data_IF_642819585239
#
_entry.id   IF_642819585239
#
_cell.length_a   1.000
_cell.length_b   1.000
_cell.length_c   1.000
_cell.angle_alpha   90.00
_cell.angle_beta   90.00
_cell.angle_gamma   90.00
#
_symmetry.space_group_name_H-M   'P 1'
#
loop_
_entity.id
_entity.type
_entity.pdbx_description
1 polymer ?
#
# COMPACT_ATOMS: atom_id res chain seq x y z
N UNK A 1 -19.44 -8.11 7.54
CA UNK A 1 -19.63 -7.06 7.85
C UNK A 1 -19.41 -5.87 6.58
N UNK A 2 -18.41 -6.10 6.14
CA UNK A 2 -18.32 -5.07 4.77
C UNK A 2 -19.75 -4.99 4.20
N UNK A 3 -20.66 -5.80 3.84
CA UNK A 3 -21.97 -6.00 3.10
C UNK A 3 -22.63 -5.17 3.48
N UNK A 4 -22.84 -4.86 4.60
CA UNK A 4 -23.91 -3.89 5.79
C UNK A 4 -23.99 -2.88 5.48
N UNK A 5 -22.77 -2.42 5.81
CA UNK A 5 -22.38 -0.97 5.08
C UNK A 5 -22.61 -0.26 3.63
N UNK A 6 -22.71 -1.19 2.69
CA UNK A 6 -22.96 -0.68 1.38
C UNK A 6 -24.39 -0.72 1.20
N UNK A 7 -25.60 -1.90 1.57
CA UNK A 7 -26.95 -1.38 2.08
C UNK A 7 -27.19 -0.41 2.76
N UNK A 8 -26.64 0.45 3.29
CA UNK A 8 -26.58 1.37 4.63
C UNK A 8 -26.57 2.71 3.41
N UNK A 9 -25.42 2.93 2.84
CA UNK A 9 -24.98 4.14 1.68
C UNK A 9 -25.85 4.27 0.81
N UNK A 10 -27.25 3.53 0.15
CA UNK A 10 -28.10 3.19 -0.72
C UNK A 10 -29.58 4.07 -0.05
N UNK A 11 -29.91 3.89 1.01
CA UNK A 11 -31.00 3.91 2.38
C UNK A 11 -30.45 5.42 2.96
N UNK A 12 -30.16 6.99 2.15
CA UNK A 12 -29.37 8.09 3.03
C UNK A 12 -30.02 8.56 1.87
N UNK A 13 -30.10 8.13 -0.03
CA UNK A 13 -31.21 9.67 -0.98
C UNK A 13 -32.48 9.11 -0.86
N UNK A 14 -32.94 8.40 -0.13
CA UNK A 14 -34.31 8.26 0.01
C UNK A 14 -35.51 8.54 0.45
N UNK A 15 -34.86 9.86 1.77
CA UNK A 15 -35.22 10.37 2.79
C UNK A 15 -36.33 11.07 2.16
N UNK A 16 -36.84 11.14 0.98
CA UNK A 16 -38.11 12.30 0.82
C UNK A 16 -38.95 12.24 1.58
N UNK A 17 -38.76 12.94 2.73
CA UNK A 17 -39.69 13.45 3.65
C UNK A 17 -41.95 13.23 2.92
N UNK A 18 -42.00 12.11 2.58
CA UNK A 18 -43.25 12.35 1.89
C UNK A 18 -44.51 12.25 3.30
N UNK A 19 -44.60 13.80 3.23
CA UNK A 19 -45.55 14.82 3.76
C UNK A 19 -47.31 13.63 3.13
N UNK A 20 -47.78 13.04 4.17
CA UNK A 20 -48.82 12.22 4.58
C UNK A 20 -50.22 12.90 3.66
N UNK A 21 -49.88 12.70 2.47
CA UNK A 21 -50.70 13.49 1.37
C UNK A 21 -51.95 12.28 1.36
N UNK A 22 -53.25 12.47 2.30
CA UNK A 22 -54.19 12.33 2.40
C UNK A 22 -55.14 11.92 0.85
N UNK A 23 -54.77 10.54 0.28
CA UNK A 23 -54.96 10.13 -0.68
C UNK A 23 -53.96 8.79 -1.65
N UNK A 24 -54.26 7.89 -0.31
CA UNK A 24 -53.35 6.65 -1.00
C UNK A 24 -53.70 5.91 -2.22
N UNK A 25 -52.91 6.52 -3.71
CA UNK A 25 -53.20 5.83 -4.64
C UNK A 25 -52.95 4.48 -4.37
N UNK A 26 -54.39 3.48 -4.12
CA UNK A 26 -54.09 2.08 -4.08
C UNK A 26 -52.99 1.30 -4.99
N UNK A 27 -52.37 1.65 -6.46
CA UNK A 27 -51.98 1.25 -7.03
C UNK A 27 -50.21 1.86 -6.81
N UNK A 28 -50.39 2.68 -6.37
CA UNK A 28 -48.57 3.01 -5.53
C UNK A 28 -48.16 1.81 -5.28
N UNK A 29 -48.28 0.97 -3.86
CA UNK A 29 -47.59 -0.13 -3.50
C UNK A 29 -47.46 -1.44 -4.33
N UNK A 30 -48.30 -1.69 -5.38
CA UNK A 30 -48.09 -2.78 -6.32
C UNK A 30 -47.56 -2.27 -7.12
N UNK A 31 -47.07 -0.81 -7.61
CA UNK A 31 -46.14 -0.71 -8.66
C UNK A 31 -44.63 -0.22 -7.89
N UNK A 32 -44.64 -0.17 -6.92
CA UNK A 32 -43.17 0.30 -6.00
C UNK A 32 -42.79 -1.50 -5.77
N UNK A 33 -44.01 -1.92 -5.55
CA UNK A 33 -42.75 -3.60 -5.90
C UNK A 33 -43.03 -4.31 -6.38
N UNK A 34 -43.69 -4.44 -7.93
CA UNK A 34 -43.55 -4.43 -9.12
C UNK A 34 -41.59 -3.88 -9.31
N UNK A 35 -41.37 -2.71 -9.14
CA UNK A 35 -39.99 -1.94 -9.12
C UNK A 35 -38.89 -2.70 -8.46
N UNK A 36 -39.34 -2.94 -7.00
CA UNK A 36 -38.03 -3.49 -6.57
C UNK A 36 -38.10 -5.12 -6.94
N UNK A 37 -38.81 -5.95 -7.41
CA UNK A 37 -38.91 -7.87 -7.69
C UNK A 37 -38.15 -6.81 -8.84
N UNK A 38 -38.52 -6.26 -9.76
CA UNK A 38 -37.68 -6.04 -11.00
C UNK A 38 -36.10 -5.41 -11.08
N UNK A 39 -35.99 -4.74 -9.93
CA UNK A 39 -34.23 -4.37 -9.69
C UNK A 39 -34.24 -5.65 -9.21
N UNK A 40 -34.64 -6.85 -7.95
CA UNK A 40 -33.89 -7.71 -7.76
C UNK A 40 -33.52 -8.82 -8.70
N UNK A 41 -34.41 -8.78 -10.05
CA UNK A 41 -33.55 -9.64 -11.10
C UNK A 41 -33.26 -9.16 -12.04
N UNK A 42 -33.12 -7.97 -12.23
CA UNK A 42 -32.28 -7.50 -13.26
C UNK A 42 -30.59 -7.46 -12.61
N UNK A 43 -30.55 -7.64 -10.97
CA UNK A 43 -29.40 -7.85 -10.11
C UNK A 43 -28.81 -6.41 -9.92
N UNK A 44 -28.01 -6.59 -9.08
CA UNK A 44 -27.07 -4.97 -8.70
C UNK A 44 -26.60 -3.71 -10.29
N UNK A 45 -26.41 -2.68 -9.97
CA UNK A 45 -26.38 -1.88 -10.93
C UNK A 45 -24.57 -2.10 -11.85
N UNK A 46 -24.51 -2.14 -12.67
CA UNK A 46 -23.27 -2.06 -13.07
C UNK A 46 -22.04 -1.23 -12.41
N UNK A 47 -21.41 -1.36 -12.16
CA UNK A 47 -20.06 0.01 -11.45
C UNK A 47 -20.07 0.65 -12.86
N UNK A 48 -20.49 2.03 -12.39
CA UNK A 48 -20.43 3.64 -13.24
C UNK A 48 -18.96 3.75 -12.64
N UNK A 49 -18.26 4.47 -13.23
CA UNK A 49 -16.87 5.51 -12.92
C UNK A 49 -17.63 6.82 -12.34
N UNK A 50 -17.00 6.87 -11.58
CA UNK A 50 -17.27 8.03 -10.71
C UNK A 50 -17.36 9.56 -11.74
N UNK A 51 -16.73 9.72 -12.62
CA UNK A 51 -16.79 10.80 -13.85
C UNK A 51 -18.21 10.39 -14.42
N UNK A 52 -19.05 9.59 -14.15
CA UNK A 52 -20.29 9.33 -15.31
C UNK A 52 -21.59 9.68 -13.85
N UNK A 53 -21.02 9.97 -12.78
CA UNK A 53 -21.80 9.98 -11.80
C UNK A 53 -22.88 11.45 -11.98
N UNK A 54 -23.83 11.89 -11.07
CA UNK A 54 -24.27 13.18 -11.28
C UNK A 54 -23.99 14.01 -10.41
N UNK A 55 -24.13 15.10 -10.24
CA UNK A 55 -23.00 16.22 -9.78
C UNK A 55 -21.34 16.07 -9.82
N UNK A 56 -20.77 15.32 -10.23
CA UNK A 56 -19.36 15.33 -10.42
C UNK A 56 -18.72 16.42 -11.41
N UNK A 57 -17.74 17.64 -10.54
CA UNK A 57 -17.27 18.39 -11.39
C UNK A 57 -15.77 17.88 -11.11
N UNK A 58 -15.21 17.64 -12.08
CA UNK A 58 -13.55 17.01 -12.05
C UNK A 58 -12.78 17.90 -11.52
N UNK A 59 -12.56 19.57 -11.72
CA UNK A 59 -11.80 20.19 -10.77
C UNK A 59 -11.52 20.04 -9.45
N UNK A 60 -12.91 20.23 -9.00
CA UNK A 60 -13.28 20.63 -7.66
C UNK A 60 -13.13 19.11 -6.71
N UNK A 61 -13.15 18.20 -7.14
CA UNK A 61 -12.54 16.92 -7.12
C UNK A 61 -11.20 17.16 -7.01
N UNK A 62 -10.04 17.22 -8.05
CA UNK A 62 -9.01 17.00 -7.79
C UNK A 62 -8.54 18.30 -6.56
N UNK A 63 -8.91 19.12 -6.66
CA UNK A 63 -8.57 20.44 -5.84
C UNK A 63 -9.32 19.85 -4.47
N UNK A 64 -10.20 19.44 -4.06
CA UNK A 64 -10.63 18.22 -2.57
C UNK A 64 -9.68 17.05 -2.23
N UNK A 65 -9.17 16.67 -3.25
CA UNK A 65 -7.72 15.78 -3.47
C UNK A 65 -6.74 16.51 -3.26
N UNK A 66 -6.43 17.44 -3.09
CA UNK A 66 -5.20 18.14 -3.02
C UNK A 66 -5.27 18.62 -1.42
N UNK A 67 -6.22 19.26 -1.14
CA UNK A 67 -6.77 19.95 0.26
C UNK A 67 -6.86 18.68 1.14
N UNK A 68 -6.84 17.56 0.71
CA UNK A 68 -7.37 16.35 1.99
C UNK A 68 -6.06 16.05 2.56
N UNK A 69 -4.97 16.10 0.97
CA UNK A 69 -3.61 15.30 1.58
C UNK A 69 -2.87 16.35 2.25
N UNK A 70 -3.32 18.05 2.21
CA UNK A 70 -2.62 18.77 3.17
C UNK A 70 -1.12 18.92 1.73
N UNK A 71 -1.06 18.56 0.76
CA UNK A 71 0.25 18.63 -0.01
C UNK A 71 -0.23 19.95 -1.37
N UNK A 72 0.32 20.13 -1.72
CA UNK A 72 0.87 21.98 -2.35
C UNK A 72 1.01 21.10 -3.70
N UNK A 73 0.28 20.59 -4.64
CA UNK A 73 0.24 19.84 -6.47
C UNK A 73 -0.28 21.44 -6.91
N UNK A 74 0.14 21.08 -7.88
CA UNK A 74 0.41 21.78 -9.25
C UNK A 74 -1.36 20.95 -10.06
N UNK A 75 -2.10 21.83 -10.12
CA UNK A 75 -3.52 21.36 -10.15
C UNK A 75 -3.38 20.75 -11.39
N UNK A 76 -2.73 21.40 -12.99
CA UNK A 76 -2.64 20.95 -13.85
C UNK A 76 -2.05 19.59 -13.98
N UNK A 77 -0.54 19.30 -13.46
CA UNK A 77 -0.05 18.46 -13.38
C UNK A 77 -0.47 16.91 -12.56
N UNK A 78 -1.21 17.59 -11.74
CA UNK A 78 -2.26 16.66 -10.56
C UNK A 78 -3.35 15.91 -12.08
N UNK A 79 -4.01 16.60 -12.26
CA UNK A 79 -5.09 16.31 -13.59
C UNK A 79 -4.65 15.77 -14.83
N UNK A 80 -3.27 15.73 -15.04
CA UNK A 80 -2.17 15.02 -16.00
C UNK A 80 -2.10 13.35 -15.45
N UNK A 81 -1.74 13.44 -13.97
CA UNK A 81 -1.21 12.35 -13.29
C UNK A 81 -2.67 11.46 -13.44
N UNK A 82 -4.15 12.03 -13.49
CA UNK A 82 -5.14 10.96 -13.43
C UNK A 82 -5.69 10.99 -14.53
N UNK A 83 -5.08 10.87 -15.70
CA UNK A 83 -5.60 10.48 -16.94
C UNK A 83 -4.85 9.71 -17.87
N UNK A 84 -5.53 8.67 -18.14
CA UNK A 84 -4.79 7.43 -18.44
C UNK A 84 -4.68 7.18 -20.00
N UNK A 85 -3.80 6.69 -20.53
CA UNK A 85 -3.98 6.52 -22.30
C UNK A 85 -4.72 5.84 -23.02
N UNK A 86 -5.40 4.95 -22.48
CA UNK A 86 -6.36 4.46 -23.05
C UNK A 86 -8.21 5.61 -22.97
N UNK A 87 -8.50 6.25 -21.72
CA UNK A 87 -9.30 7.18 -21.49
C UNK A 87 -8.70 8.02 -23.09
N UNK A 88 -8.00 8.53 -23.38
CA UNK A 88 -7.38 9.36 -24.31
C UNK A 88 -7.58 9.02 -25.69
N UNK A 89 -7.09 7.46 -25.87
CA UNK A 89 -7.38 6.85 -26.80
C UNK A 89 -9.37 6.51 -26.82
N UNK A 90 -10.10 6.53 -26.03
CA UNK A 90 -11.23 6.39 -26.30
C UNK A 90 -11.87 7.56 -26.58
N UNK A 91 -11.94 8.60 -26.09
CA UNK A 91 -12.36 9.84 -26.31
C UNK A 91 -11.61 10.81 -27.48
N UNK A 92 -10.23 10.06 -28.26
CA UNK A 92 -10.35 10.42 -29.98
C UNK A 92 -10.98 9.70 -30.39
N UNK A 93 -11.54 8.47 -30.30
CA UNK A 93 -12.50 7.37 -31.17
C UNK A 93 -13.88 7.88 -31.47
N UNK A 94 -14.63 8.14 -29.92
CA UNK A 94 -15.60 9.33 -30.11
C UNK A 94 -15.84 10.17 -31.03
N UNK A 95 -14.85 10.94 -30.43
CA UNK A 95 -14.85 12.24 -31.57
C UNK A 95 -14.82 12.16 -33.30
N UNK A 96 -13.68 11.22 -33.36
CA UNK A 96 -13.93 10.53 -34.98
C UNK A 96 -15.34 10.13 -35.54
N UNK A 97 -16.18 9.23 -34.85
CA UNK A 97 -17.05 8.59 -35.04
C UNK A 97 -18.22 9.84 -34.79
N UNK A 98 -18.43 10.91 -34.30
CA UNK A 98 -18.77 12.01 -34.18
C UNK A 98 -18.70 12.76 -35.41
N UNK A 99 -17.21 12.40 -36.06
CA UNK A 99 -17.48 13.29 -37.45
C UNK A 99 -16.47 14.38 -36.91
N UNK A 100 -15.90 14.70 -36.37
CA UNK A 100 -14.56 15.38 -36.19
C UNK A 100 -13.67 15.14 -37.16
N UNK A 101 -12.55 16.57 -38.00
CA UNK A 101 -11.47 15.97 -38.34
C UNK A 101 -10.87 15.58 -37.73
N UNK A 102 -9.40 14.53 -37.74
CA UNK A 102 -8.46 13.96 -37.27
C UNK A 102 -7.81 15.00 -36.81
N UNK A 103 -7.14 16.24 -36.71
CA UNK A 103 -6.74 17.52 -36.37
C UNK A 103 -7.54 18.10 -35.09
N UNK A 104 -8.90 18.06 -35.00
CA UNK A 104 -9.74 18.25 -34.25
C UNK A 104 -10.13 17.41 -33.02
N UNK A 105 -10.14 15.97 -33.86
CA UNK A 105 -10.21 14.96 -32.85
C UNK A 105 -9.17 14.70 -31.89
N UNK A 106 -7.67 15.15 -32.20
CA UNK A 106 -6.91 14.86 -31.63
C UNK A 106 -6.93 15.88 -30.01
N UNK A 107 -7.05 14.83 -28.68
CA UNK A 107 -6.84 15.71 -27.39
C UNK A 107 -5.38 15.63 -27.23
N UNK A 108 -4.82 17.26 -27.29
CA UNK A 108 -3.49 17.66 -26.55
C UNK A 108 -3.81 17.03 -25.18
N UNK A 109 -3.77 16.37 -24.68
CA UNK A 109 -4.00 16.16 -23.64
C UNK A 109 -2.83 14.46 -23.22
N UNK A 110 -1.73 15.54 -22.55
CA UNK A 110 -0.68 14.51 -21.96
C UNK A 110 -1.20 13.41 -21.11
N UNK A 111 -0.77 12.24 -21.65
CA UNK A 111 -0.92 11.16 -19.90
C UNK A 111 -0.41 11.21 -19.19
N UNK A 112 -0.40 10.06 -18.25
CA UNK A 112 0.57 9.68 -17.32
C UNK A 112 1.42 9.14 -17.34
N UNK A 113 1.96 8.43 -18.24
CA UNK A 113 3.17 7.50 -18.40
C UNK A 113 4.43 8.16 -17.87
N UNK A 114 4.78 9.56 -18.23
CA UNK A 114 5.98 10.11 -17.63
C UNK A 114 6.21 10.06 -16.31
N UNK A 115 4.66 11.06 -15.20
CA UNK A 115 4.99 11.29 -14.32
C UNK A 115 4.85 9.83 -13.56
N UNK A 116 4.12 8.71 -14.30
CA UNK A 116 4.00 7.42 -13.52
C UNK A 116 5.63 6.79 -13.72
N UNK A 117 6.52 6.90 -14.26
CA UNK A 117 8.10 6.49 -14.29
C UNK A 117 8.56 7.52 -13.60
N UNK A 118 8.94 8.40 -13.07
CA UNK A 118 9.50 9.50 -12.52
C UNK A 118 9.07 9.29 -11.10
N UNK A 119 7.39 9.11 -10.93
CA UNK A 119 7.63 8.80 -9.93
C UNK A 119 7.41 7.19 -9.09
N UNK A 120 8.12 6.35 -9.82
CA UNK A 120 8.30 5.09 -9.79
C UNK A 120 9.66 4.75 -9.37
N UNK A 121 10.85 5.78 -10.14
CA UNK A 121 11.58 5.74 -10.31
C UNK A 121 12.60 6.32 -8.59
N UNK A 122 11.85 7.06 -8.33
CA UNK A 122 11.94 8.03 -6.58
C UNK A 122 11.36 7.18 -5.74
N UNK A 123 10.44 6.64 -5.88
CA UNK A 123 10.18 6.15 -4.77
C UNK A 123 10.73 4.77 -4.59
N UNK A 124 11.10 4.08 -5.54
CA UNK A 124 12.44 2.90 -5.15
C UNK A 124 13.66 3.58 -4.87
N UNK A 125 14.16 4.64 -5.20
CA UNK A 125 15.63 5.28 -4.43
C UNK A 125 15.11 5.50 -3.67
N UNK A 126 14.21 5.97 -2.98
CA UNK A 126 13.73 6.64 -1.63
C UNK A 126 13.86 5.70 -1.09
N UNK A 127 13.14 4.55 -1.19
CA UNK A 127 12.32 3.39 -0.25
C UNK A 127 14.39 2.39 0.18
N UNK A 128 14.87 2.72 -0.84
CA UNK A 128 16.63 1.92 -1.15
C UNK A 128 17.26 3.11 0.38
N UNK A 129 17.18 3.72 0.00
CA UNK A 129 18.27 4.90 0.78
C UNK A 129 17.88 4.80 2.62
N UNK A 130 16.04 4.84 2.23
CA UNK A 130 15.70 5.23 3.38
C UNK A 130 15.57 3.71 4.82
N UNK A 131 15.41 2.31 3.49
CA UNK A 131 15.47 1.38 4.93
C UNK A 131 16.99 0.77 4.73
N UNK A 132 17.91 1.06 3.78
CA UNK A 132 19.41 1.29 4.24
C UNK A 132 19.96 1.71 5.41
N UNK A 133 19.24 2.92 5.81
CA UNK A 133 19.95 3.87 6.50
C UNK A 133 18.90 3.27 7.98
N UNK A 134 17.79 2.60 7.91
CA UNK A 134 16.88 2.20 9.52
C UNK A 134 17.30 0.83 9.70
N UNK A 135 17.81 0.07 8.89
CA UNK A 135 18.30 -1.26 8.90
C UNK A 135 19.92 -1.98 8.08
N UNK A 136 20.76 -1.31 9.04
CA UNK A 136 22.27 -1.23 8.35
C UNK A 136 22.48 -2.44 8.57
N UNK A 137 22.24 -3.31 9.54
CA UNK A 137 22.53 -4.87 9.36
C UNK A 137 21.61 -5.67 8.47
N UNK A 138 20.46 -5.32 7.90
CA UNK A 138 20.39 -6.30 7.20
C UNK A 138 20.85 -6.32 5.85
N UNK A 139 20.79 -7.48 5.20
CA UNK A 139 21.57 -7.88 4.13
C UNK A 139 20.71 -7.47 2.45
N UNK A 140 21.90 -7.25 1.40
CA UNK A 140 20.95 -6.48 0.62
C UNK A 140 19.62 -7.29 -0.02
N UNK A 141 19.40 -8.69 0.16
CA UNK A 141 18.46 -9.46 -0.15
C UNK A 141 17.44 -8.61 0.68
N UNK A 142 17.50 -9.20 1.90
CA UNK A 142 16.14 -8.74 2.59
C UNK A 142 15.84 -7.38 2.41
N UNK A 143 16.61 -6.26 2.22
CA UNK A 143 16.20 -4.79 2.18
C UNK A 143 15.35 -4.83 0.43
N UNK A 144 15.70 -5.65 -0.92
CA UNK A 144 15.43 -6.08 -1.65
C UNK A 144 13.82 -7.02 -1.65
N UNK A 145 13.99 -7.22 -0.51
CA UNK A 145 12.58 -7.77 -0.68
C UNK A 145 11.44 -7.08 0.36
N UNK A 146 11.54 -6.43 1.47
CA UNK A 146 11.24 -5.24 1.62
C UNK A 146 10.82 -4.09 0.25
N UNK A 147 11.79 -4.06 -0.39
CA UNK A 147 11.25 -2.86 -1.10
C UNK A 147 9.98 -3.63 -2.50
N UNK A 148 10.52 -4.70 -2.85
CA UNK A 148 9.29 -5.69 -3.61
C UNK A 148 8.47 -5.63 -2.79
N UNK A 149 8.09 -5.83 -1.49
CA UNK A 149 6.34 -5.92 -1.01
C UNK A 149 6.14 -4.46 -1.33
N UNK A 150 6.89 -3.62 -0.47
CA UNK A 150 6.09 -2.19 -0.67
C UNK A 150 5.64 -1.66 -2.25
N UNK A 151 6.55 -2.19 -3.35
CA UNK A 151 6.07 -1.60 -4.32
C UNK A 151 5.07 -2.66 -5.19
N UNK A 152 5.01 -3.87 -4.28
CA UNK A 152 3.65 -4.80 -4.85
C UNK A 152 2.63 -4.04 -5.23
N UNK A 153 2.30 -4.50 -6.08
CA UNK A 153 0.68 -4.55 -6.49
C UNK A 153 -0.64 -4.54 -5.47
N UNK A 154 -0.35 -5.41 -4.79
CA UNK A 154 -1.51 -5.98 -3.83
C UNK A 154 -1.18 -4.63 -2.72
N UNK A 155 -0.04 -4.02 -2.17
CA UNK A 155 -0.39 -2.98 -1.54
C UNK A 155 -0.11 -1.86 -1.59
N UNK A 156 0.25 -0.91 -2.76
CA UNK A 156 -0.29 0.20 -3.79
C UNK A 156 -1.64 0.64 -4.27
N UNK A 157 -2.41 -0.76 -4.32
CA UNK A 157 -4.01 -0.77 -4.87
C UNK A 157 -4.58 -0.47 -3.78
N UNK A 158 -4.16 -1.19 -2.59
CA UNK A 158 -4.93 -1.02 -0.69
C UNK A 158 -4.22 0.76 -0.96
N UNK A 159 -3.31 1.28 -0.85
CA UNK A 159 -3.26 2.62 -0.50
C UNK A 159 -3.53 3.58 -1.40
N UNK A 160 -3.86 3.16 -2.54
CA UNK A 160 -4.56 4.17 -3.43
C UNK A 160 -5.56 3.68 -3.26
N UNK A 161 -6.87 3.05 -3.06
CA UNK A 161 -8.16 2.99 -2.69
C UNK A 161 -8.06 4.00 -1.70
N UNK A 162 -7.71 3.55 -0.55
CA UNK A 162 -7.48 4.64 0.36
C UNK A 162 -7.34 5.67 0.36
N UNK A 163 -6.57 6.17 -0.56
CA UNK A 163 -7.05 7.34 -0.86
C UNK A 163 -7.95 7.97 -1.97
N UNK A 164 -8.60 7.14 -2.48
CA UNK A 164 -9.82 7.09 -3.72
C UNK A 164 -9.13 7.49 -4.38
N UNK A 165 -7.64 7.60 -5.01
CA UNK A 165 -6.93 7.49 -6.75
C UNK A 165 -8.37 6.72 -7.78
N UNK A 166 -8.71 5.63 -7.23
CA UNK A 166 -9.54 5.22 -8.64
C UNK A 166 -10.78 5.65 -8.49
N UNK A 167 -11.19 6.50 -7.83
CA UNK A 167 -12.73 7.40 -8.17
C UNK A 167 -12.06 8.48 -9.03
N UNK A 168 -11.13 9.28 -8.71
CA UNK A 168 -10.42 10.02 -9.85
C UNK A 168 -9.53 9.72 -10.88
N UNK A 169 -9.75 8.66 -10.97
CA UNK A 169 -8.82 7.83 -12.54
C UNK A 169 -9.72 7.97 -13.56
N UNK A 170 -9.32 8.58 -14.45
CA UNK A 170 -9.91 8.59 -15.87
C UNK A 170 -9.22 8.02 -16.75
N UNK A 171 -10.00 6.70 -17.14
CA UNK A 171 -9.68 5.29 -17.82
C UNK A 171 -10.97 4.88 -18.32
N UNK A 172 -10.78 4.18 -20.15
CA UNK A 172 -11.87 3.25 -20.35
C UNK A 172 -12.28 2.50 -19.45
N UNK A 173 -11.96 1.62 -19.06
CA UNK A 173 -11.99 0.26 -18.03
C UNK A 173 -12.99 0.81 -16.62
N UNK A 174 -14.03 0.03 -16.61
CA UNK A 174 -14.98 -0.03 -15.19
C UNK A 174 -15.15 -1.34 -14.75
N UNK A 175 -14.47 -2.07 -14.04
CA UNK A 175 -13.75 -1.29 -12.82
C UNK A 175 -12.45 -1.24 -13.20
N UNK A 176 -11.46 -0.71 -12.76
CA UNK A 176 -9.82 -0.40 -12.84
C UNK A 176 -8.99 -1.57 -12.88
N UNK A 177 -8.22 -1.73 -13.94
CA UNK A 177 -7.50 -2.82 -13.42
C UNK A 177 -6.24 -2.53 -12.31
N UNK A 178 -5.82 -3.24 -11.86
CA UNK A 178 -4.84 -2.82 -10.81
C UNK A 178 -3.27 -2.68 -11.04
N UNK A 179 -3.43 -2.41 -12.43
CA UNK A 179 -2.39 -1.99 -12.94
C UNK A 179 -2.45 -0.66 -13.17
N UNK A 180 -3.50 -0.41 -13.45
CA UNK A 180 -4.02 1.20 -14.03
C UNK A 180 -4.12 1.63 -12.71
N UNK A 181 -4.40 1.39 -11.81
CA UNK A 181 -4.18 1.72 -10.29
C UNK A 181 -3.23 1.96 -10.17
N UNK A 182 -1.97 1.41 -9.90
CA UNK A 182 -0.72 1.26 -9.16
C UNK A 182 0.15 2.28 -10.46
N UNK A 183 -0.12 2.55 -11.58
CA UNK A 183 0.17 3.67 -12.61
C UNK A 183 -0.13 5.19 -11.81
N UNK A 184 -1.28 5.03 -12.09
CA UNK A 184 -1.90 6.18 -11.49
C UNK A 184 -1.62 6.74 -10.07
N UNK A 185 -1.05 5.70 -9.10
CA UNK A 185 -0.15 6.06 -7.84
C UNK A 185 1.12 6.74 -8.15
N UNK A 186 1.49 6.16 -8.96
CA UNK A 186 3.05 6.50 -9.27
C UNK A 186 2.78 7.94 -9.62
N UNK A 187 2.04 8.25 -10.78
CA UNK A 187 1.82 9.38 -11.20
C UNK A 187 1.47 10.83 -10.29
N UNK A 188 0.78 10.51 -9.18
CA UNK A 188 0.68 11.23 -8.33
C UNK A 188 1.62 11.29 -7.50
N UNK A 189 2.37 10.63 -7.25
CA UNK A 189 3.79 10.94 -6.69
C UNK A 189 4.96 11.59 -7.43
N UNK A 190 4.67 11.44 -8.92
CA UNK A 190 5.62 12.33 -9.98
C UNK A 190 4.76 13.61 -9.65
N UNK A 191 3.75 14.04 -9.74
CA UNK A 191 3.26 15.15 -9.88
C UNK A 191 3.32 15.86 -8.87
N UNK A 192 3.46 15.31 -7.43
CA UNK A 192 4.01 15.77 -6.24
C UNK A 192 5.57 16.35 -6.31
N UNK A 193 6.33 15.45 -7.13
CA UNK A 193 7.68 15.46 -6.82
C UNK A 193 8.05 17.09 -8.03
N UNK A 194 7.03 17.04 -9.15
CA UNK A 194 7.54 18.34 -10.32
C UNK A 194 6.75 19.32 -9.50
N UNK A 195 5.84 19.20 -8.69
CA UNK A 195 4.96 20.36 -7.97
C UNK A 195 5.77 20.86 -6.58
N UNK A 196 6.26 20.08 -5.90
CA UNK A 196 7.01 20.56 -4.72
C UNK A 196 8.12 20.10 -4.50
N UNK A 197 8.87 20.20 -3.16
CA UNK A 197 9.87 19.59 -2.84
C UNK A 197 10.46 17.93 -2.58
N UNK A 198 11.44 17.61 -3.42
CA UNK A 198 11.57 16.46 -3.04
C UNK A 198 11.49 15.79 -1.48
N UNK A 199 11.86 16.21 -0.68
CA UNK A 199 12.18 16.34 0.35
C UNK A 199 10.48 16.16 1.00
N UNK A 200 9.32 16.73 0.47
CA UNK A 200 8.05 16.89 0.91
C UNK A 200 7.05 15.24 0.38
N UNK A 201 7.65 14.91 -0.90
CA UNK A 201 7.67 14.19 -1.69
C UNK A 201 8.27 12.43 -0.88
N UNK A 202 9.47 12.62 -0.24
CA UNK A 202 9.76 11.69 0.71
C UNK A 202 8.95 11.32 1.67
N UNK A 203 8.15 12.57 2.34
CA UNK A 203 7.47 12.37 4.11
C UNK A 203 6.30 11.62 3.24
N UNK A 204 5.63 12.21 1.98
CA UNK A 204 4.35 11.27 1.32
C UNK A 204 4.70 9.72 1.35
N UNK A 205 5.68 9.44 0.78
CA UNK A 205 5.98 8.63 0.49
C UNK A 205 6.26 7.66 1.96
N UNK A 206 7.07 8.21 2.83
CA UNK A 206 7.04 7.33 4.34
C UNK A 206 5.72 7.37 5.16
N UNK A 207 5.11 8.25 4.92
CA UNK A 207 3.94 8.55 5.81
C UNK A 207 2.62 7.38 4.95
N UNK A 208 2.55 6.98 3.53
CA UNK A 208 1.50 6.34 3.09
C UNK A 208 2.92 4.77 2.51
N UNK A 209 3.46 4.32 2.47
CA UNK A 209 4.07 2.79 1.98
C UNK A 209 4.72 2.87 3.18
N UNK A 210 5.75 3.35 3.75
CA UNK A 210 6.35 2.88 4.78
C UNK A 210 5.49 2.29 6.28
N UNK A 211 4.73 3.04 6.13
CA UNK A 211 3.62 2.81 7.62
C UNK A 211 3.14 1.28 7.18
N UNK A 212 3.11 1.10 5.77
CA UNK A 212 2.88 -0.58 5.58
C UNK A 212 3.06 -1.43 6.24
N UNK A 213 4.92 -1.10 6.38
CA UNK A 213 5.32 -2.35 7.00
C UNK A 213 5.53 -2.68 8.90
N UNK A 214 4.50 -1.31 9.34
CA UNK A 214 3.91 -1.17 10.59
C UNK A 214 3.07 -2.79 10.59
N UNK A 215 3.59 -3.52 11.92
CA UNK A 215 2.74 -4.70 12.25
C UNK A 215 3.13 -5.87 11.30
N UNK A 216 3.91 -5.95 10.49
CA UNK A 216 4.30 -7.18 9.34
C UNK A 216 5.86 -7.79 10.21
N UNK A 217 5.99 -8.94 9.72
CA UNK A 217 7.20 -9.70 10.61
C UNK A 217 8.08 -9.35 8.70
N UNK A 218 9.32 -9.39 9.54
CA UNK A 218 10.37 -9.70 8.30
C UNK A 218 10.07 -10.84 7.66
N UNK A 219 9.93 -12.16 8.52
CA UNK A 219 9.95 -13.22 7.93
C UNK A 219 9.01 -13.49 7.16
N UNK A 220 7.59 -13.14 7.18
CA UNK A 220 6.35 -13.27 6.34
C UNK A 220 6.56 -12.31 5.15
N UNK A 221 7.24 -11.26 5.18
CA UNK A 221 7.49 -10.79 3.54
C UNK A 221 9.02 -11.25 3.03
N UNK A 222 10.06 -11.51 3.20
CA UNK A 222 11.62 -12.29 3.33
C UNK A 222 10.87 -13.58 3.53
N UNK A 223 11.07 -14.41 2.57
CA UNK A 223 10.75 -16.14 2.61
C UNK A 223 12.22 -16.52 2.69
N UNK A 224 12.97 -17.12 3.88
CA UNK A 224 14.60 -17.63 3.63
C UNK A 224 13.84 -18.99 3.86
N UNK A 225 14.71 -19.67 2.78
CA UNK A 225 14.21 -21.33 2.03
C UNK A 225 15.11 -21.92 3.60
N UNK A 226 16.57 -21.36 4.22
CA UNK A 226 17.24 -22.23 4.80
C UNK A 226 17.64 -21.26 6.12
N UNK A 227 16.91 -20.69 6.74
CA UNK A 227 17.45 -19.59 7.84
C UNK A 227 18.74 -20.20 8.92
N UNK A 228 18.64 -21.75 8.82
CA UNK A 228 20.06 -21.70 10.14
C UNK A 228 20.86 -21.60 8.75
N UNK A 229 21.08 -22.13 7.79
CA UNK A 229 22.63 -21.39 7.13
C UNK A 229 22.72 -20.13 6.72
N UNK A 230 21.39 -19.78 6.63
CA UNK A 230 21.28 -17.97 6.72
C UNK A 230 22.20 -17.07 8.10
N UNK A 231 21.96 -18.16 9.07
CA UNK A 231 22.44 -17.93 10.53
C UNK A 231 24.11 -17.86 10.75
N UNK A 232 24.21 -19.31 10.32
CA UNK A 232 25.95 -19.77 10.42
C UNK A 232 26.59 -18.35 9.09
N UNK A 233 25.88 -18.19 7.66
CA UNK A 233 26.89 -16.83 7.23
C UNK A 233 27.24 -15.73 8.20
N UNK A 234 25.96 -15.98 8.68
CA UNK A 234 25.96 -14.16 9.30
C UNK A 234 26.40 -14.41 10.55
N UNK A 235 26.72 -15.13 11.65
CA UNK A 235 27.57 -15.75 12.37
C UNK A 235 28.68 -15.48 12.18
N UNK A 236 29.19 -16.39 10.78
CA UNK A 236 30.83 -16.55 10.55
C UNK A 236 31.32 -14.81 10.00
N UNK A 237 30.77 -14.17 9.56
CA UNK A 237 30.77 -12.83 9.08
C UNK A 237 31.63 -11.71 10.45
N UNK A 238 31.08 -12.25 11.50
CA UNK A 238 31.09 -11.88 13.18
C UNK A 238 32.34 -12.25 13.68
N UNK A 239 33.04 -13.40 13.32
CA UNK A 239 33.85 -14.16 14.24
C UNK A 239 33.40 -15.01 15.22
N UNK A 240 32.05 -15.51 15.29
CA UNK A 240 31.04 -15.96 16.57
C UNK A 240 30.86 -17.45 15.98
N UNK A 241 31.52 -18.37 16.56
CA UNK A 241 31.20 -19.85 16.68
C UNK A 241 29.79 -20.05 15.86
N UNK A 242 29.68 -21.44 15.86
CA UNK A 242 28.74 -22.47 15.12
C UNK A 242 27.78 -22.08 15.55
N UNK A 243 26.67 -22.03 15.49
CA UNK A 243 25.13 -22.48 16.60
C UNK A 243 24.93 -23.85 17.00
N UNK A 244 24.86 -24.10 18.13
CA UNK A 244 24.56 -25.29 18.43
C UNK A 244 23.06 -25.47 19.30
N UNK A 245 22.26 -26.37 18.09
CA UNK A 245 20.80 -26.53 18.52
C UNK A 245 20.80 -27.83 19.61
N UNK A 246 20.12 -27.08 20.65
CA UNK A 246 19.71 -28.03 21.85
C UNK A 246 18.33 -28.12 22.04
N UNK A 247 18.12 -29.50 22.13
CA UNK A 247 16.20 -29.53 22.50
C UNK A 247 16.43 -28.72 24.21
N UNK A 248 15.36 -27.89 24.55
CA UNK A 248 15.11 -26.73 25.54
C UNK A 248 14.08 -27.42 26.15
N UNK A 249 13.05 -27.62 25.99
CA UNK A 249 11.40 -28.70 25.80
C UNK A 249 11.10 -28.84 25.28
N UNK A 250 10.52 -30.32 25.57
CA UNK A 250 9.26 -30.65 24.89
C UNK A 250 7.88 -31.06 26.15
N UNK A 251 6.28 -30.75 24.94
CA UNK A 251 5.30 -31.24 25.85
C UNK A 251 4.26 -31.55 24.59
N UNK A 252 3.54 -32.50 24.99
CA UNK A 252 2.50 -33.43 24.77
C UNK A 252 3.38 -34.84 23.40
N UNK A 253 4.51 -35.12 23.62
CA UNK A 253 5.30 -35.50 22.63
C UNK A 253 4.38 -37.10 22.24
N UNK A 254 3.49 -37.32 23.07
CA UNK A 254 2.70 -38.24 22.54
C UNK A 254 1.10 -37.87 22.26
N UNK A 255 0.98 -36.81 21.91
CA UNK A 255 -0.53 -36.58 21.19
C UNK A 255 -0.38 -36.01 20.06
N UNK A 256 -1.61 -35.29 19.85
CA UNK A 256 -1.48 -35.18 18.32
C UNK A 256 -0.84 -33.71 17.38
N UNK A 257 -0.68 -33.05 18.50
CA UNK A 257 -0.12 -32.03 18.50
C UNK A 257 1.44 -32.05 19.93
N UNK A 258 1.99 -32.37 19.55
CA UNK A 258 3.57 -32.41 19.88
C UNK A 258 4.14 -30.63 19.82
N UNK A 259 5.39 -30.04 20.86
CA UNK A 259 5.64 -28.94 20.59
C UNK A 259 6.62 -28.80 21.46
N UNK A 260 7.66 -29.02 20.39
CA UNK A 260 9.45 -28.91 20.82
C UNK A 260 9.97 -27.37 20.68
N UNK A 261 10.73 -27.47 21.59
CA UNK A 261 11.54 -26.08 22.10
C UNK A 261 12.79 -26.19 21.91
N UNK A 262 13.33 -25.84 20.62
CA UNK A 262 14.99 -25.85 20.47
C UNK A 262 15.30 -24.39 20.52
N UNK A 263 16.67 -24.42 21.39
CA UNK A 263 17.83 -23.45 21.90
C UNK A 263 18.72 -23.29 20.88
N UNK A 264 19.27 -22.08 20.90
CA UNK A 264 20.09 -21.90 19.82
C UNK A 264 21.90 -21.54 20.56
N UNK A 265 22.56 -22.03 20.81
CA UNK A 265 23.48 -21.92 21.56
C UNK A 265 24.76 -21.79 20.41
N UNK A 266 25.76 -20.60 21.22
CA UNK A 266 27.12 -19.90 20.88
C UNK A 266 27.74 -19.38 22.08
N UNK A 267 28.78 -20.71 22.00
CA UNK A 267 29.92 -20.75 23.57
C UNK A 267 29.29 -20.55 24.73
N UNK A 268 28.51 -21.83 24.33
CA UNK A 268 28.08 -22.15 25.69
C UNK A 268 26.56 -20.78 26.17
N UNK A 269 26.32 -19.80 25.35
CA UNK A 269 25.72 -18.87 25.65
C UNK A 269 24.21 -19.04 24.76
N UNK A 270 22.95 -19.26 25.06
CA UNK A 270 21.59 -18.83 24.56
C UNK A 270 21.35 -17.86 24.01
N UNK A 271 21.18 -17.72 22.32
CA UNK A 271 20.92 -16.99 21.52
C UNK A 271 19.77 -17.06 21.29
N UNK A 272 18.85 -17.80 20.94
CA UNK A 272 17.45 -17.99 20.69
C UNK A 272 16.77 -18.99 20.78
N UNK A 273 15.35 -18.88 21.59
CA UNK A 273 14.63 -20.15 21.49
C UNK A 273 13.64 -19.90 20.19
N UNK A 274 13.03 -21.01 19.71
CA UNK A 274 11.90 -21.10 18.97
C UNK A 274 10.86 -22.37 19.34
N UNK A 275 9.62 -22.39 18.80
CA UNK A 275 8.83 -23.30 19.22
C UNK A 275 8.52 -24.02 17.63
N UNK A 276 8.83 -25.78 17.54
CA UNK A 276 7.77 -26.08 16.48
C UNK A 276 7.07 -27.40 16.89
N UNK A 277 6.45 -28.08 15.98
CA UNK A 277 5.55 -28.98 15.84
C UNK A 277 6.71 -30.74 15.38
N UNK A 278 7.99 -29.81 15.17
CA UNK A 278 8.67 -31.01 15.44
C UNK A 278 9.89 -30.36 15.64
N UNK A 279 11.24 -31.42 16.03
CA UNK A 279 12.30 -30.44 16.03
C UNK A 279 12.70 -29.77 14.97
N UNK A 280 13.11 -30.01 14.08
CA UNK A 280 13.77 -29.03 12.83
C UNK A 280 12.95 -27.64 12.41
N UNK A 281 11.81 -28.25 12.29
CA UNK A 281 10.69 -26.69 12.73
C UNK A 281 10.94 -25.58 14.03
N UNK A 282 11.37 -25.97 14.79
CA UNK A 282 11.87 -25.98 15.91
C UNK A 282 13.00 -25.08 16.04
N UNK A 283 14.07 -25.64 15.32
CA UNK A 283 15.60 -25.27 14.66
C UNK A 283 15.30 -24.02 13.69
N UNK A 284 14.28 -24.06 12.59
CA UNK A 284 14.07 -22.79 11.96
C UNK A 284 13.90 -21.74 12.55
N UNK A 285 12.74 -22.21 13.25
CA UNK A 285 12.14 -21.09 13.99
C UNK A 285 13.31 -20.16 15.14
N UNK A 286 13.67 -21.10 15.65
CA UNK A 286 14.80 -20.63 16.38
C UNK A 286 15.78 -19.78 16.07
N UNK A 287 16.45 -20.27 14.62
CA UNK A 287 17.16 -19.45 13.68
C UNK A 287 16.55 -18.25 13.20
N UNK A 288 15.15 -17.84 12.80
CA UNK A 288 14.62 -16.65 12.23
C UNK A 288 14.54 -15.99 13.94
N UNK A 289 14.36 -16.67 15.13
CA UNK A 289 14.35 -15.57 16.47
C UNK A 289 16.03 -15.00 16.02
N UNK A 290 16.79 -15.49 16.02
CA UNK A 290 18.24 -15.34 16.03
C UNK A 290 19.06 -14.08 15.15
N UNK A 291 18.18 -14.73 14.28
CA UNK A 291 18.47 -13.63 12.58
C UNK A 291 17.53 -12.25 12.93
N UNK A 292 16.01 -12.44 13.27
CA UNK A 292 15.03 -11.32 14.28
C UNK A 292 16.24 -10.48 14.87
N UNK A 293 16.82 -10.66 15.95
CA UNK A 293 17.40 -10.14 16.93
C UNK A 293 18.98 -9.73 16.28
N UNK A 294 19.77 -9.94 15.76
CA UNK A 294 21.03 -9.75 14.50
C UNK A 294 21.16 -8.47 14.05
N UNK A 295 19.92 -8.33 12.87
CA UNK A 295 18.77 -7.46 12.19
C UNK A 295 18.60 -6.08 12.98
N UNK A 296 18.01 -6.29 14.46
CA UNK A 296 17.46 -5.52 15.21
C UNK A 296 16.13 -5.47 15.21
N UNK A 297 15.83 -6.29 14.83
CA UNK A 297 13.87 -6.24 14.39
C UNK A 297 13.83 -7.03 16.03
N UNK A 298 12.96 -6.02 16.96
CA UNK A 298 12.65 -5.97 18.51
C UNK A 298 11.09 -6.99 18.39
N UNK A 299 10.95 -7.57 19.38
CA UNK A 299 10.17 -8.53 19.98
C UNK A 299 8.24 -7.91 19.46
N UNK A 300 9.09 -6.22 20.00
CA UNK A 300 7.89 -5.29 19.83
C UNK A 300 7.05 -5.17 18.34
N UNK A 301 7.61 -5.59 17.52
CA UNK A 301 7.12 -5.25 16.01
C UNK A 301 6.99 -4.05 15.83
N UNK A 302 7.87 -3.25 16.30
CA UNK A 302 7.66 -1.70 15.20
C UNK A 302 9.16 -1.40 14.83
N UNK A 303 8.97 -2.14 13.46
CA UNK A 303 10.60 -2.01 12.73
C UNK A 303 11.06 -0.69 12.54
N UNK A 304 10.18 0.64 12.80
CA UNK A 304 10.18 2.02 12.37
C UNK A 304 10.07 2.95 13.67
N UNK A 305 11.41 3.77 13.91
CA UNK A 305 10.79 4.75 15.00
C UNK A 305 10.67 5.70 14.39
N UNK A 306 9.73 6.64 14.33
CA UNK A 306 8.98 8.03 13.60
C UNK A 306 9.55 8.79 14.90
N UNK A 307 10.42 8.65 15.84
CA UNK A 307 10.31 9.24 16.88
C UNK A 307 12.06 10.27 16.93
N UNK A 308 12.95 9.39 16.16
CA UNK A 308 14.07 9.54 15.72
C UNK A 308 14.25 11.20 15.06
N UNK A 309 14.74 12.25 15.53
CA UNK A 309 14.86 13.60 14.19
C UNK A 309 16.01 13.03 13.25
N UNK A 310 15.84 12.88 12.22
CA UNK A 310 16.92 12.70 11.20
C UNK A 310 17.59 13.76 11.71
N UNK A 311 19.04 13.44 12.15
CA UNK A 311 20.05 14.01 12.34
C UNK A 311 20.07 14.91 10.61
N UNK A 312 20.09 16.13 10.79
CA UNK A 312 20.47 16.74 9.30
C UNK A 312 22.19 16.73 9.01
N UNK A 313 22.33 16.01 8.01
CA UNK A 313 23.78 16.30 7.19
C UNK A 313 24.59 17.75 7.67
N UNK A 314 25.21 17.75 8.39
CA UNK A 314 25.95 19.36 8.36
C UNK A 314 25.56 20.32 9.20
N UNK A 315 25.61 20.13 10.31
CA UNK A 315 25.40 21.54 11.18
C UNK A 315 26.59 21.07 12.36
N UNK A 316 27.58 21.26 11.58
CA UNK A 316 28.88 21.39 12.67
C UNK A 316 28.86 22.39 14.12
N UNK A 317 28.75 21.77 14.63
CA UNK A 317 28.81 22.45 16.12
C UNK A 317 29.82 23.16 16.35
N UNK A 318 30.02 24.64 15.85
CA UNK A 318 31.24 25.64 16.27
C UNK A 318 31.11 25.83 17.89
N UNK A 319 32.46 25.15 17.68
CA UNK A 319 32.62 24.98 19.65
C UNK A 319 32.64 26.71 20.23
N UNK A 320 31.98 26.60 20.88
CA UNK A 320 32.16 28.31 21.70
C UNK A 320 32.81 27.70 22.70
N UNK A 321 34.38 28.75 22.49
CA UNK A 321 35.07 27.99 23.59
C UNK A 321 34.99 29.33 24.12
N UNK A 322 34.84 28.95 25.48
CA UNK A 322 34.40 29.81 27.17
C UNK A 322 36.15 30.56 27.00
N UNK A 323 35.79 31.90 27.27
CA UNK A 323 36.98 32.54 27.86
C UNK A 323 36.08 33.53 28.98
#
# INVERSE_FOLDING_TARGET
MASLLYRLRYLTVASIRLTPVRGKKRWLRPYLRALEVQRELDGPPKPVPRSQQPNFDYHAEIVAFSQRLHENFSVQLLKTAFVNSSYVAQEESRRRELGLDKEIAALNLQDNQELSKQGSDFTVSFLQTTLKQGFPKLPAAGISALIGYLTSQNVLCHVAQNLAVEDLTLSSECPLSPDTIQKTFYAVIGALLESSDPERTSLFIRDFLITQLIGKDLFDIWTVADPMSLLVEELSKRDVSLPEPRLTRQSGASTVLPLYFVGLYCDKKLIAEGPGESVSAAEEEAARVALRKLYGFTENRRPWDYSVPRQEPGVRKASISSR
#
